data_IF_867544100634
#
_entry.id   IF_867544100634
#
_cell.length_a   1.000
_cell.length_b   1.000
_cell.length_c   1.000
_cell.angle_alpha   90.00
_cell.angle_beta   90.00
_cell.angle_gamma   90.00
#
_symmetry.space_group_name_H-M   'P 1'
#
loop_
_entity.id
_entity.type
_entity.pdbx_description
1 polymer ?
#
# COMPACT_ATOMS: atom_id res chain seq x y z
N UNK A 1 -4.62 -8.64 -16.18
CA UNK A 1 -5.23 -8.29 -15.10
C UNK A 1 -6.40 -7.03 -15.34
N UNK A 2 -5.82 -6.08 -16.05
CA UNK A 2 -6.56 -4.96 -16.62
C UNK A 2 -6.71 -3.74 -15.64
N UNK A 3 -6.93 -2.96 -16.19
CA UNK A 3 -7.30 -1.31 -15.64
C UNK A 3 -7.69 -1.67 -13.65
N UNK A 4 -8.67 -2.32 -13.95
CA UNK A 4 -9.55 -2.52 -12.84
C UNK A 4 -8.55 -2.74 -11.99
N UNK A 5 -8.07 -3.87 -11.97
CA UNK A 5 -7.15 -4.17 -11.03
C UNK A 5 -5.64 -4.06 -10.55
N UNK A 6 -4.98 -3.34 -11.59
CA UNK A 6 -4.23 -1.79 -11.15
C UNK A 6 -4.84 -0.88 -10.87
N UNK A 7 -5.92 -0.36 -10.59
CA UNK A 7 -6.06 0.64 -10.09
C UNK A 7 -6.61 0.26 -8.02
N UNK A 8 -7.38 -0.87 -8.43
CA UNK A 8 -7.46 -1.72 -6.90
C UNK A 8 -6.20 -1.47 -6.27
N UNK A 9 -4.86 -1.95 -6.66
CA UNK A 9 -3.58 -2.44 -6.46
C UNK A 9 -2.91 -0.90 -5.60
N UNK A 10 -3.56 0.20 -6.49
CA UNK A 10 -2.74 1.66 -6.64
C UNK A 10 -3.50 2.23 -5.54
N UNK A 11 -5.03 1.81 -4.92
CA UNK A 11 -5.94 2.47 -4.11
C UNK A 11 -5.26 1.73 -2.64
N UNK A 12 -4.92 0.46 -2.70
CA UNK A 12 -4.69 0.23 -1.47
C UNK A 12 -3.10 0.69 -1.42
N UNK A 13 -2.30 0.70 -1.87
CA UNK A 13 -1.11 1.16 -1.54
C UNK A 13 -0.56 2.42 -1.41
N UNK A 14 -2.21 3.36 -1.84
CA UNK A 14 -1.99 4.79 -1.55
C UNK A 14 -2.56 4.59 0.20
N UNK A 15 -3.32 3.78 0.63
CA UNK A 15 -3.57 3.91 2.02
C UNK A 15 -2.10 3.38 2.78
N UNK A 16 -1.38 2.33 1.98
CA UNK A 16 -0.52 2.13 2.65
C UNK A 16 0.82 3.01 2.74
N UNK A 17 0.97 4.01 1.76
CA UNK A 17 1.58 5.32 1.64
C UNK A 17 1.03 6.12 2.63
N UNK A 18 -0.30 6.65 2.97
CA UNK A 18 -0.89 7.07 3.89
C UNK A 18 -0.33 7.18 5.55
N UNK A 19 0.04 5.87 5.42
CA UNK A 19 0.52 5.09 7.04
C UNK A 19 1.37 5.32 7.36
N UNK A 20 2.48 5.23 6.28
CA UNK A 20 3.67 5.45 6.74
C UNK A 20 4.32 6.69 7.07
N UNK A 21 3.12 7.33 5.84
CA UNK A 21 3.57 9.30 6.35
C UNK A 21 3.12 9.44 7.30
N UNK A 22 1.86 9.31 7.88
CA UNK A 22 1.64 9.31 9.38
C UNK A 22 2.68 8.72 10.29
N UNK A 23 3.20 7.81 10.09
CA UNK A 23 3.89 7.20 11.12
C UNK A 23 5.57 7.71 11.25
N UNK A 24 6.19 8.22 10.19
CA UNK A 24 7.41 9.03 10.33
C UNK A 24 7.11 9.91 9.78
N UNK A 25 5.98 11.26 9.75
CA UNK A 25 5.31 12.39 9.97
C UNK A 25 6.31 12.76 8.67
N UNK A 26 5.24 13.74 8.03
CA UNK A 26 5.43 14.31 6.60
C UNK A 26 6.29 15.22 6.39
N UNK A 27 7.22 15.63 7.61
CA UNK A 27 8.35 16.87 7.20
C UNK A 27 9.45 15.52 7.37
N UNK A 28 9.61 14.95 7.86
CA UNK A 28 10.52 13.84 7.98
C UNK A 28 11.59 13.67 6.82
N UNK A 29 13.12 13.37 6.95
CA UNK A 29 13.96 13.33 5.78
C UNK A 29 13.49 11.96 5.05
N UNK A 30 13.28 10.93 6.26
CA UNK A 30 13.04 9.40 5.69
C UNK A 30 12.01 9.38 4.42
N UNK A 31 10.95 10.70 4.75
CA UNK A 31 9.78 10.30 3.59
C UNK A 31 10.82 11.09 2.28
N UNK A 32 11.30 11.28 2.15
CA UNK A 32 12.17 11.69 0.91
C UNK A 32 12.40 9.92 0.01
N UNK A 33 12.56 10.17 -1.36
CA UNK A 33 12.98 8.91 -2.26
C UNK A 33 13.79 8.76 -2.64
N UNK A 34 15.30 9.83 -2.18
CA UNK A 34 16.69 9.95 -2.12
C UNK A 34 17.11 10.20 -0.85
N UNK A 35 16.99 9.24 0.00
CA UNK A 35 17.59 9.30 1.49
C UNK A 35 18.98 9.09 1.38
N UNK A 36 19.40 10.34 2.31
CA UNK A 36 20.50 10.12 3.11
C UNK A 36 20.95 9.43 4.20
N UNK A 37 21.53 8.15 3.89
CA UNK A 37 21.53 7.10 5.12
C UNK A 37 22.90 6.93 5.28
N UNK A 38 23.86 7.98 5.74
CA UNK A 38 25.05 8.03 6.21
C UNK A 38 24.96 7.59 7.37
N UNK A 39 25.88 7.19 7.79
CA UNK A 39 25.98 6.56 9.42
C UNK A 39 25.08 5.66 9.77
N UNK A 40 23.31 5.68 9.15
CA UNK A 40 21.64 4.76 9.74
C UNK A 40 22.21 3.50 9.15
N UNK A 41 21.57 2.82 9.66
CA UNK A 41 21.16 1.45 9.58
C UNK A 41 20.30 1.66 8.12
N UNK A 42 20.63 1.04 7.00
CA UNK A 42 19.21 0.95 5.28
C UNK A 42 18.41 0.26 5.84
N UNK A 43 18.24 -0.51 6.98
CA UNK A 43 17.24 -1.54 7.18
C UNK A 43 15.97 -0.46 8.08
N UNK A 44 16.43 0.56 8.51
CA UNK A 44 15.53 1.82 9.69
C UNK A 44 14.74 2.39 8.41
N UNK A 45 15.68 2.56 7.16
CA UNK A 45 14.53 3.29 6.08
C UNK A 45 13.87 2.10 5.17
N UNK A 46 14.07 1.37 5.27
CA UNK A 46 12.88 0.18 4.72
C UNK A 46 11.36 0.16 4.76
N UNK A 47 10.52 1.45 3.72
CA UNK A 47 9.08 1.37 4.02
C UNK A 47 8.33 1.37 3.17
N UNK A 48 7.24 1.18 3.01
CA UNK A 48 6.06 1.38 1.71
C UNK A 48 6.52 2.95 0.68
N UNK A 49 7.26 4.04 1.80
CA UNK A 49 7.52 5.22 1.01
C UNK A 49 8.26 5.26 -0.42
N UNK A 50 9.52 4.26 -0.10
CA UNK A 50 10.38 4.06 -1.48
C UNK A 50 9.17 3.31 -2.42
N UNK A 51 8.26 2.57 -2.27
CA UNK A 51 7.41 1.73 -3.61
C UNK A 51 6.98 2.57 -3.77
N UNK A 52 5.56 3.11 -2.90
CA UNK A 52 4.70 3.72 -2.85
C UNK A 52 4.22 5.36 -3.84
N UNK A 53 5.21 6.31 -3.03
CA UNK A 53 5.88 7.32 -3.56
C UNK A 53 6.72 7.34 -4.74
N UNK A 54 7.31 6.30 -4.94
CA UNK A 54 8.49 6.19 -6.55
C UNK A 54 7.37 5.41 -7.16
N UNK A 55 6.14 4.77 -7.13
CA UNK A 55 5.27 4.52 -8.23
C UNK A 55 4.79 5.62 -8.83
N UNK A 56 4.01 6.65 -7.70
CA UNK A 56 3.32 7.90 -8.02
C UNK A 56 4.77 8.85 -9.05
N UNK A 57 5.51 8.63 -8.37
CA UNK A 57 6.42 9.46 -9.28
C UNK A 57 6.26 9.15 -10.78
N UNK A 58 6.50 7.88 -11.26
CA UNK A 58 6.77 6.85 -12.19
C UNK A 58 5.40 7.08 -13.24
N UNK A 59 4.45 6.74 -12.54
CA UNK A 59 3.02 7.16 -12.91
C UNK A 59 2.80 8.72 -13.29
N UNK A 60 3.25 9.47 -12.41
CA UNK A 60 3.53 11.21 -12.86
C UNK A 60 3.96 11.07 -14.51
N UNK A 61 5.46 10.73 -14.42
CA UNK A 61 5.73 10.93 -15.72
C UNK A 61 5.37 10.11 -16.51
N UNK A 62 4.47 8.98 -16.72
CA UNK A 62 4.12 8.26 -17.28
C UNK A 62 2.74 9.28 -18.23
N UNK A 63 2.22 9.90 -17.13
CA UNK A 63 1.17 10.46 -17.48
C UNK A 63 1.26 11.03 -18.27
N UNK A 64 2.38 12.46 -18.14
CA UNK A 64 3.22 13.46 -18.67
C UNK A 64 3.31 13.06 -20.26
N UNK A 65 3.83 11.76 -20.31
CA UNK A 65 4.73 11.50 -21.80
C UNK A 65 3.85 10.45 -22.57
N UNK A 66 2.56 10.02 -22.15
CA UNK A 66 2.02 9.06 -22.68
C UNK A 66 2.42 7.67 -22.54
N UNK A 67 1.87 6.57 -22.91
CA UNK A 67 2.19 5.13 -22.51
C UNK A 67 3.37 4.81 -23.77
N UNK A 68 2.81 5.25 -24.86
CA UNK A 68 3.86 4.31 -25.81
C UNK A 68 5.29 5.39 -25.63
N UNK A 69 5.49 6.28 -25.43
CA UNK A 69 6.89 6.77 -25.12
C UNK A 69 7.38 6.39 -24.15
N UNK A 70 6.19 6.37 -23.08
CA UNK A 70 6.64 5.95 -21.39
C UNK A 70 7.84 4.22 -21.60
N UNK A 71 6.69 3.32 -22.12
CA UNK A 71 6.92 1.87 -23.02
C UNK A 71 8.34 1.71 -23.19
N UNK A 72 8.76 3.05 -24.42
CA UNK A 72 9.83 2.90 -25.18
C UNK A 72 11.23 3.61 -24.17
N UNK A 73 10.98 4.38 -22.98
CA UNK A 73 11.64 4.99 -22.51
C UNK A 73 12.08 3.72 -21.81
N UNK A 74 11.61 3.26 -20.95
CA UNK A 74 11.46 2.11 -20.05
C UNK A 74 12.22 0.89 -20.62
N UNK A 75 12.03 0.40 -22.12
CA UNK A 75 13.24 -0.36 -22.88
C UNK A 75 14.51 0.31 -22.94
N UNK A 76 14.56 1.25 -23.42
CA UNK A 76 15.92 1.89 -23.73
C UNK A 76 16.77 1.78 -22.16
N UNK A 77 16.24 2.55 -21.15
CA UNK A 77 16.58 2.52 -19.59
C UNK A 77 17.06 0.60 -19.43
N UNK A 78 16.19 -0.37 -19.32
CA UNK A 78 16.61 -1.47 -18.57
C UNK A 78 17.62 -1.75 -19.80
N UNK A 79 18.07 -1.23 -21.23
CA UNK A 79 18.99 -1.78 -21.84
C UNK A 79 20.25 -1.64 -21.59
N UNK A 80 20.03 -0.16 -21.30
CA UNK A 80 21.25 0.78 -20.97
C UNK A 80 22.14 0.41 -19.97
N UNK A 81 21.24 -0.01 -18.75
CA UNK A 81 21.42 -0.53 -17.50
C UNK A 81 21.73 -1.75 -17.18
N UNK A 82 21.49 -2.40 -17.94
CA UNK A 82 21.36 -4.41 -17.59
C UNK A 82 22.76 -4.84 -16.97
N UNK A 83 22.33 -5.49 -16.21
CA UNK A 83 23.45 -5.75 -15.16
C UNK A 83 23.98 -4.83 -14.67
N UNK A 84 23.81 -3.27 -14.55
CA UNK A 84 24.82 -2.77 -13.71
C UNK A 84 24.08 -2.28 -12.63
N UNK A 85 24.78 -1.76 -11.69
CA UNK A 85 24.31 -0.94 -10.81
C UNK A 85 23.93 0.60 -11.06
N UNK A 86 22.86 0.71 -10.62
CA UNK A 86 22.39 2.22 -10.52
C UNK A 86 22.36 3.32 -9.45
N UNK A 87 22.47 4.52 -9.67
CA UNK A 87 22.04 5.51 -8.81
C UNK A 87 20.96 6.49 -9.19
N UNK A 88 20.07 7.31 -8.03
CA UNK A 88 19.15 7.82 -8.57
C UNK A 88 19.41 9.05 -9.47
N UNK A 89 20.85 9.48 -9.03
CA UNK A 89 21.27 10.39 -10.10
C UNK A 89 21.75 10.29 -11.38
N UNK A 90 21.98 9.02 -11.32
CA UNK A 90 22.33 8.56 -13.23
C UNK A 90 20.85 8.46 -13.43
N UNK A 91 19.98 7.84 -13.17
CA UNK A 91 18.33 7.88 -13.30
C UNK A 91 18.01 9.27 -13.87
N UNK A 92 18.07 9.90 -13.13
CA UNK A 92 17.58 11.00 -13.40
C UNK A 92 17.96 11.54 -14.05
N UNK A 93 19.31 11.98 -14.17
CA UNK A 93 20.47 12.69 -16.07
C UNK A 93 19.61 11.57 -17.05
N UNK A 94 19.70 10.06 -17.10
CA UNK A 94 19.39 9.72 -18.18
C UNK A 94 17.54 9.87 -18.57
N UNK A 95 16.95 9.83 -17.70
CA UNK A 95 15.47 10.50 -17.71
C UNK A 95 15.40 11.94 -18.14
N UNK A 96 15.96 12.73 -17.99
CA UNK A 96 16.42 14.67 -18.58
C UNK A 96 16.84 14.33 -20.01
N UNK A 97 17.82 13.69 -19.83
CA UNK A 97 18.31 13.62 -21.31
C UNK A 97 17.40 13.01 -22.56
N UNK A 98 17.14 11.47 -21.98
CA UNK A 98 15.94 10.58 -22.92
C UNK A 98 14.70 11.89 -23.54
N UNK A 99 14.36 12.45 -22.48
CA UNK A 99 13.08 13.48 -22.46
C UNK A 99 13.12 15.05 -22.77
N UNK A 100 14.23 15.40 -23.39
CA UNK A 100 15.40 16.70 -23.01
C UNK A 100 14.29 17.80 -23.97
N UNK A 101 13.17 17.58 -24.39
CA UNK A 101 12.46 18.04 -25.33
C UNK A 101 10.84 18.44 -24.68
N UNK A 102 10.46 17.64 -23.75
CA UNK A 102 9.27 18.10 -22.79
C UNK A 102 10.11 18.70 -21.91
N UNK A 103 10.92 19.74 -21.80
CA UNK A 103 11.83 20.11 -20.85
C UNK A 103 11.20 21.75 -19.69
N UNK A 104 10.22 22.13 -20.18
CA UNK A 104 9.73 23.67 -19.15
C UNK A 104 9.40 22.96 -18.35
N UNK A 105 10.02 22.72 -16.80
CA UNK A 105 9.47 22.69 -15.46
C UNK A 105 9.87 20.91 -14.85
N UNK A 106 9.86 20.13 -15.99
CA UNK A 106 9.82 18.82 -15.53
C UNK A 106 11.05 18.71 -14.70
N UNK A 107 12.24 18.99 -14.63
CA UNK A 107 13.46 18.90 -13.76
C UNK A 107 13.19 19.34 -12.42
N UNK A 108 12.74 20.64 -12.08
CA UNK A 108 12.08 20.84 -10.82
C UNK A 108 11.62 20.08 -10.26
N UNK A 109 10.33 19.37 -10.69
CA UNK A 109 9.27 18.46 -10.20
C UNK A 109 10.00 17.41 -9.92
N UNK A 110 10.98 16.95 -10.64
CA UNK A 110 11.35 15.52 -10.02
C UNK A 110 12.49 15.62 -9.09
N UNK A 111 12.95 16.85 -8.89
CA UNK A 111 14.12 17.39 -8.04
C UNK A 111 12.97 17.41 -6.64
N UNK A 112 11.97 17.97 -6.70
CA UNK A 112 10.82 17.78 -5.46
C UNK A 112 10.31 16.20 -5.11
N UNK A 113 10.04 15.39 -5.95
CA UNK A 113 9.90 14.20 -6.02
C UNK A 113 11.27 13.66 -5.49
N UNK A 114 12.31 13.40 -6.09
CA UNK A 114 13.42 12.68 -4.95
C UNK A 114 14.11 13.19 -3.91
N UNK A 115 14.18 14.71 -3.74
CA UNK A 115 14.31 15.41 -2.43
C UNK A 115 13.89 15.94 -1.75
N UNK A 116 12.53 16.30 -1.87
CA UNK A 116 11.37 16.69 -1.10
C UNK A 116 10.95 15.92 0.03
N UNK A 117 10.77 16.09 1.48
CA UNK A 117 10.14 15.24 2.22
C UNK A 117 8.20 15.70 2.12
N UNK A 118 7.83 14.34 3.00
CA UNK A 118 6.55 14.28 2.15
C UNK A 118 5.74 14.15 1.38
N UNK A 119 4.45 13.99 1.21
CA UNK A 119 3.93 14.27 -0.19
C UNK A 119 3.73 15.27 -1.46
N UNK A 120 3.68 14.66 -2.31
CA UNK A 120 4.12 16.00 -3.69
C UNK A 120 2.38 16.29 -3.77
N UNK A 121 2.19 16.90 -3.87
CA UNK A 121 0.52 17.86 -4.57
C UNK A 121 0.30 16.91 -6.14
N UNK A 122 0.32 15.57 -6.23
CA UNK A 122 -0.08 14.89 -7.16
C UNK A 122 -1.12 13.50 -6.57
N UNK A 123 -2.20 13.47 -7.01
CA UNK A 123 -2.87 12.36 -6.52
C UNK A 123 -3.11 11.69 -7.72
N UNK A 124 -2.71 11.02 -8.64
CA UNK A 124 -3.10 10.03 -9.83
C UNK A 124 -4.45 9.70 -9.65
N UNK A 125 -5.86 9.69 -10.94
CA UNK A 125 -7.22 9.21 -10.46
C UNK A 125 -7.20 7.99 -10.52
N UNK A 126 -7.18 7.36 -8.80
CA UNK A 126 -7.06 5.70 -9.41
C UNK A 126 -8.93 5.72 -8.93
N UNK A 127 -9.68 4.83 -10.00
CA UNK A 127 -11.13 4.56 -9.58
C UNK A 127 -11.10 3.13 -9.51
N UNK A 128 -12.13 2.58 -8.67
CA UNK A 128 -12.21 1.06 -8.73
C UNK A 128 -13.70 0.95 -8.58
N UNK A 129 -14.71 0.39 -8.80
CA UNK A 129 -16.04 -0.12 -9.57
C UNK A 129 -16.25 -1.03 -8.45
N UNK A 130 -15.03 -1.82 -8.28
CA UNK A 130 -15.76 -2.87 -7.43
C UNK A 130 -15.14 -2.54 -5.77
N UNK A 131 -14.54 -1.38 -5.33
CA UNK A 131 -14.03 -1.13 -4.53
C UNK A 131 -15.07 -0.11 -4.04
N UNK A 132 -15.97 0.57 -4.52
CA UNK A 132 -16.83 1.73 -4.59
C UNK A 132 -18.30 0.46 -4.44
N UNK A 133 -18.33 -0.45 -5.02
CA UNK A 133 -19.48 -1.67 -4.68
C UNK A 133 -19.04 -2.01 -3.06
N UNK A 134 -17.77 -2.66 -3.05
CA UNK A 134 -17.66 -2.90 -1.35
C UNK A 134 -18.05 -1.77 -0.44
N UNK A 135 -17.70 -0.31 -0.41
CA UNK A 135 -17.70 0.78 -0.13
C UNK A 135 -19.82 0.72 0.55
N UNK A 136 -20.27 0.54 -0.59
CA UNK A 136 -21.87 0.34 -0.37
C UNK A 136 -22.26 -0.32 0.25
N UNK A 137 -21.88 -1.64 0.34
CA UNK A 137 -22.08 -2.75 1.27
C UNK A 137 -21.98 -2.55 2.27
N UNK A 138 -20.71 -2.23 2.48
CA UNK A 138 -20.53 -2.06 3.90
C UNK A 138 -21.17 -0.90 4.66
N UNK A 139 -21.29 0.15 4.31
CA UNK A 139 -22.61 0.90 4.34
C UNK A 139 -23.70 1.08 4.90
N UNK A 140 -24.62 0.03 4.03
CA UNK A 140 -25.56 -1.07 4.03
C UNK A 140 -25.21 -1.61 5.14
N UNK A 141 -24.44 -2.61 5.52
CA UNK A 141 -23.94 -3.60 6.51
C UNK A 141 -24.23 -2.58 7.89
N UNK A 142 -22.85 -1.97 8.36
CA UNK A 142 -22.99 -0.18 9.19
C UNK A 142 -24.37 -0.40 9.28
N UNK A 143 -25.38 0.34 8.98
CA UNK A 143 -26.90 0.75 9.00
C UNK A 143 -27.76 -0.37 9.64
N UNK A 144 -28.16 -1.46 8.68
CA UNK A 144 -28.71 -2.37 9.18
C UNK A 144 -28.45 -3.62 10.16
N UNK A 145 -27.00 -3.58 10.12
CA UNK A 145 -26.42 -4.97 10.99
C UNK A 145 -27.16 -6.41 10.09
N UNK A 146 -27.06 -6.37 8.99
CA UNK A 146 -27.40 -7.62 8.10
C UNK A 146 -26.56 -8.00 7.18
N UNK A 147 -26.12 -9.17 7.69
CA UNK A 147 -24.90 -10.02 6.92
C UNK A 147 -25.46 -10.33 5.83
N UNK A 148 -26.57 -9.73 4.81
CA UNK A 148 -27.31 -9.99 3.64
C UNK A 148 -26.82 -9.33 2.64
N UNK A 149 -26.02 -7.83 2.96
CA UNK A 149 -26.15 -7.17 2.16
C UNK A 149 -24.59 -7.22 1.73
N UNK A 150 -23.92 -8.23 2.25
CA UNK A 150 -22.76 -8.18 1.85
C UNK A 150 -22.51 -9.51 0.83
N UNK A 151 -22.28 -9.48 -0.25
CA UNK A 151 -22.42 -10.26 -1.18
C UNK A 151 -20.89 -10.65 -1.50
N UNK A 152 -20.61 -11.46 -0.73
CA UNK A 152 -18.65 -11.57 -0.89
C UNK A 152 -18.31 -12.90 -1.82
N UNK A 153 -18.84 -13.10 -2.43
CA UNK A 153 -18.90 -14.51 -3.13
C UNK A 153 -17.73 -14.93 -4.25
N UNK A 154 -18.09 -13.26 -4.61
CA UNK A 154 -17.15 -13.32 -6.09
C UNK A 154 -16.03 -12.22 -5.61
N UNK A 155 -15.91 -11.87 -4.03
CA UNK A 155 -14.57 -11.02 -3.70
C UNK A 155 -13.20 -11.64 -3.99
N UNK A 156 -12.38 -10.67 -4.47
CA UNK A 156 -11.20 -11.21 -4.97
C UNK A 156 -10.82 -10.72 -2.81
N UNK A 157 -9.21 -10.87 -3.35
CA UNK A 157 -8.39 -10.85 -2.18
C UNK A 157 -7.91 -9.29 -1.44
N UNK A 158 -8.39 -8.54 -2.75
CA UNK A 158 -8.11 -6.63 -2.84
C UNK A 158 -9.64 -6.47 -2.53
N UNK A 159 -10.60 -7.08 -2.79
CA UNK A 159 -11.89 -6.52 -2.08
C UNK A 159 -12.16 -7.05 -0.35
N UNK A 160 -11.57 -8.17 -0.22
CA UNK A 160 -11.50 -8.61 0.99
C UNK A 160 -10.49 -6.99 2.40
N UNK A 161 -9.45 -7.29 1.66
CA UNK A 161 -8.33 -6.21 2.13
C UNK A 161 -9.19 -4.50 2.45
N UNK A 162 -9.73 -4.33 1.17
CA UNK A 162 -10.37 -3.29 1.12
C UNK A 162 -11.44 -3.25 2.23
N UNK A 163 -12.30 -3.79 2.39
CA UNK A 163 -13.43 -4.12 3.35
C UNK A 163 -13.04 -4.18 4.51
N UNK A 164 -11.87 -4.90 4.98
CA UNK A 164 -11.38 -5.58 6.67
C UNK A 164 -10.78 -3.64 6.99
N UNK A 165 -10.02 -3.01 5.53
CA UNK A 165 -9.44 -1.78 6.37
C UNK A 165 -10.32 -0.51 6.86
N UNK A 166 -11.77 -0.83 5.78
CA UNK A 166 -12.37 0.42 5.84
C UNK A 166 -13.93 0.03 6.65
N UNK A 167 -13.31 -1.07 8.04
CA UNK A 167 -14.30 -1.01 8.97
C UNK A 167 -14.37 -0.24 10.31
N UNK A 168 -15.17 0.31 10.50
CA UNK A 168 -14.65 1.03 11.82
C UNK A 168 -14.20 -0.08 13.05
N UNK A 169 -13.28 0.82 13.73
CA UNK A 169 -12.68 -0.13 15.33
C UNK A 169 -13.95 -0.13 16.30
N UNK A 170 -14.72 -1.19 15.95
CA UNK A 170 -16.29 -1.10 17.05
C UNK A 170 -16.14 -2.78 17.62
N UNK A 171 -15.77 -3.05 18.54
CA UNK A 171 -15.92 -4.76 19.02
C UNK A 171 -17.26 -5.33 18.63
N UNK A 172 -18.28 -4.72 19.13
CA UNK A 172 -19.58 -5.37 17.88
C UNK A 172 -19.75 -6.33 16.80
N UNK A 173 -19.17 -5.28 16.18
CA UNK A 173 -18.91 -6.32 14.31
C UNK A 173 -17.98 -7.25 14.62
N UNK A 174 -17.33 -7.81 15.32
CA UNK A 174 -16.51 -8.97 15.50
C UNK A 174 -16.65 -10.07 15.16
N UNK A 175 -17.93 -10.65 16.05
CA UNK A 175 -18.21 -11.72 16.62
C UNK A 175 -19.30 -12.33 15.11
N UNK A 176 -20.48 -11.41 14.45
CA UNK A 176 -20.96 -11.80 13.40
C UNK A 176 -20.40 -11.68 12.06
N UNK A 177 -19.32 -11.23 11.67
CA UNK A 177 -18.19 -11.22 10.83
C UNK A 177 -17.58 -12.43 10.60
N UNK A 178 -16.92 -12.72 11.89
CA UNK A 178 -16.22 -13.94 12.16
C UNK A 178 -16.70 -15.20 12.35
N UNK A 179 -18.08 -15.49 12.44
CA UNK A 179 -19.12 -16.53 12.69
C UNK A 179 -19.58 -16.83 11.51
N UNK A 180 -19.61 -15.82 10.26
CA UNK A 180 -20.03 -15.51 9.22
C UNK A 180 -19.09 -16.13 7.84
N UNK A 181 -17.45 -15.41 8.09
CA UNK A 181 -16.75 -15.49 6.99
C UNK A 181 -15.16 -16.29 7.61
N UNK A 182 -15.39 -16.79 8.70
CA UNK A 182 -14.08 -17.25 9.58
C UNK A 182 -12.73 -16.92 8.90
N UNK A 183 -12.80 -15.58 9.07
CA UNK A 183 -11.71 -14.75 8.47
C UNK A 183 -10.14 -14.81 9.38
N UNK A 184 -10.45 -15.38 10.88
CA UNK A 184 -8.73 -15.70 11.07
C UNK A 184 -8.57 -16.96 10.98
N UNK A 185 -9.23 -17.98 10.26
CA UNK A 185 -8.53 -19.26 9.67
C UNK A 185 -8.88 -19.10 8.00
N UNK A 186 -8.40 -17.86 7.56
CA UNK A 186 -8.48 -17.71 5.67
C UNK A 186 -7.68 -18.40 6.07
N UNK A 187 -7.16 -19.48 4.58
CA UNK A 187 -6.32 -19.81 4.36
C UNK A 187 -5.12 -18.79 3.11
N UNK A 188 -5.25 -17.76 2.85
CA UNK A 188 -4.89 -16.84 2.31
C UNK A 188 -4.63 -15.57 3.96
N UNK A 189 -2.79 -15.92 3.69
CA UNK A 189 -2.17 -14.85 5.00
C UNK A 189 -2.41 -13.43 4.65
N UNK A 190 -2.66 -12.74 3.44
CA UNK A 190 -3.47 -11.32 3.48
C UNK A 190 -4.47 -10.82 4.29
N UNK A 191 -5.21 -12.06 3.71
CA UNK A 191 -6.77 -11.78 4.61
C UNK A 191 -6.55 -12.17 6.20
N UNK A 192 -6.03 -12.98 6.28
CA UNK A 192 -5.70 -13.55 7.91
C UNK A 192 -4.96 -12.76 8.69
N UNK A 193 -3.64 -12.09 8.17
CA UNK A 193 -2.98 -11.63 8.93
C UNK A 193 -3.73 -10.13 9.35
N UNK A 194 -4.44 -9.25 7.98
CA UNK A 194 -5.13 -7.72 8.26
C UNK A 194 -6.42 -8.09 9.22
N UNK A 195 -7.28 -8.98 9.30
CA UNK A 195 -8.11 -9.47 10.19
C UNK A 195 -7.94 -9.88 11.39
N UNK A 196 -6.62 -10.73 12.31
CA UNK A 196 -5.69 -11.06 12.89
C UNK A 196 -5.75 -9.29 14.06
N UNK A 197 -5.00 -8.58 13.15
CA UNK A 197 -4.82 -7.14 13.35
C UNK A 197 -6.29 -6.21 13.93
N UNK A 198 -6.86 -6.39 13.03
CA UNK A 198 -8.30 -5.77 13.38
C UNK A 198 -9.25 -6.57 14.70
N UNK A 199 -9.03 -8.02 14.99
CA UNK A 199 -8.92 -8.61 16.31
C UNK A 199 -8.60 -7.98 17.44
N UNK A 200 -7.21 -7.72 17.40
CA UNK A 200 -6.40 -7.40 18.54
C UNK A 200 -6.81 -6.05 18.66
N UNK A 201 -7.08 -4.97 17.53
CA UNK A 201 -7.33 -3.02 17.30
C UNK A 201 -8.67 -3.38 18.50
N UNK A 202 -9.59 -4.49 18.16
CA UNK A 202 -11.25 -4.31 18.95
C UNK A 202 -11.22 -5.35 20.30
N UNK A 203 -9.42 -5.56 21.05
CA UNK A 203 -9.69 -6.11 22.43
C UNK A 203 -10.02 -7.40 21.89
N UNK A 204 -10.13 -8.05 20.82
CA UNK A 204 -10.05 -9.83 20.99
C UNK A 204 -8.89 -10.17 20.82
N UNK A 205 -8.20 -9.58 21.30
CA UNK A 205 -6.86 -10.84 21.37
C UNK A 205 -6.32 -11.65 22.08
N UNK A 206 -6.86 -11.15 23.07
CA UNK A 206 -6.70 -12.38 24.45
C UNK A 206 -7.91 -13.48 23.93
N UNK A 207 -9.02 -13.54 23.38
CA UNK A 207 -9.80 -14.85 23.14
C UNK A 207 -9.23 -15.39 21.30
N UNK A 208 -8.75 -14.83 20.74
CA UNK A 208 -8.30 -15.32 19.47
C UNK A 208 -6.30 -15.63 19.67
N UNK A 209 -5.84 -15.93 20.67
CA UNK A 209 -4.96 -15.66 21.17
C UNK A 209 -3.99 -17.38 20.68
N UNK A 210 -4.43 -18.24 20.29
CA UNK A 210 -4.51 -19.32 19.99
C UNK A 210 -4.20 -19.38 18.15
N UNK A 211 -4.84 -18.67 18.04
CA UNK A 211 -5.17 -18.77 16.17
C UNK A 211 -4.07 -17.43 16.20
N UNK A 212 -3.89 -16.62 16.59
CA UNK A 212 -2.58 -15.48 15.98
C UNK A 212 -1.64 -16.24 16.67
N UNK A 213 -1.44 -16.79 17.93
CA UNK A 213 -0.14 -17.75 17.82
C UNK A 213 0.42 -19.23 16.88
N UNK A 214 -0.70 -19.46 16.49
CA UNK A 214 -0.82 -20.30 15.68
C UNK A 214 -0.48 -20.06 13.99
N UNK A 215 -1.03 -18.74 13.84
CA UNK A 215 -0.51 -17.92 12.56
C UNK A 215 0.73 -17.80 12.61
N UNK A 216 1.66 -16.94 13.60
CA UNK A 216 2.66 -16.77 13.85
C UNK A 216 3.96 -17.92 13.70
N UNK A 217 3.78 -18.79 14.28
CA UNK A 217 4.26 -20.07 13.98
C UNK A 217 3.73 -20.36 12.54
N UNK A 218 3.03 -20.47 11.78
CA UNK A 218 3.06 -21.25 10.85
C UNK A 218 3.78 -19.93 9.40
N UNK A 219 3.41 -18.66 9.60
CA UNK A 219 3.61 -18.10 8.59
C UNK A 219 5.03 -17.39 8.91
N UNK A 220 6.27 -17.54 8.48
CA UNK A 220 7.75 -17.05 8.58
C UNK A 220 7.95 -15.75 7.99
N UNK A 221 6.72 -15.08 6.97
CA UNK A 221 6.84 -13.40 6.18
C UNK A 221 7.28 -12.48 7.20
N UNK A 222 7.76 -11.83 7.10
CA UNK A 222 7.87 -10.36 8.23
C UNK A 222 6.80 -9.55 7.58
N UNK A 223 6.17 -9.60 6.78
CA UNK A 223 5.05 -8.45 6.23
C UNK A 223 4.03 -9.01 7.05
N UNK A 224 3.70 -9.96 7.23
CA UNK A 224 2.11 -10.76 8.17
C UNK A 224 2.84 -10.36 9.70
N UNK A 225 3.96 -10.95 9.65
CA UNK A 225 4.28 -11.19 11.34
C UNK A 225 4.82 -9.82 12.13
N UNK A 226 5.05 -9.24 11.64
CA UNK A 226 5.81 -7.70 12.09
C UNK A 226 4.56 -6.74 12.49
N UNK A 227 3.59 -6.18 11.50
CA UNK A 227 2.34 -5.76 11.98
C UNK A 227 1.60 -6.45 13.62
N UNK A 228 1.69 -7.54 13.53
CA UNK A 228 0.44 -8.25 14.04
C UNK A 228 1.59 -8.02 15.92
N UNK A 229 2.98 -8.00 15.77
CA UNK A 229 3.81 -8.22 16.66
C UNK A 229 3.19 -6.60 17.50
N UNK A 230 3.69 -5.55 16.24
CA UNK A 230 3.49 -4.33 16.70
C UNK A 230 1.81 -3.91 17.36
N UNK A 231 1.22 -4.68 16.86
CA UNK A 231 -0.31 -4.46 17.51
C UNK A 231 -0.61 -4.81 18.60
N UNK A 232 0.40 -6.04 18.89
CA UNK A 232 -0.13 -6.74 20.42
C UNK A 232 0.57 -6.31 21.98
N UNK A 233 2.03 -5.40 21.30
CA UNK A 233 2.53 -4.33 22.13
C UNK A 233 1.69 -3.15 22.62
N UNK A 234 1.02 -2.76 21.70
CA UNK A 234 0.27 -1.77 21.21
C UNK A 234 -0.99 -1.88 21.90
N UNK A 235 -1.50 -3.15 22.43
CA UNK A 235 -2.38 -3.59 22.74
C UNK A 235 -2.08 -3.88 24.41
N UNK A 236 -1.13 -3.65 25.51
CA UNK A 236 -1.04 -4.09 25.97
C UNK A 236 -1.16 -5.20 26.93
#
# INVERSE_FOLDING_TARGET
>A
FGKEYADMLSLLGSNDLKVAMTEFGEKNPLTQLKLDLKNQDPEDALSDIAYEKGKRLLRYLEERVGRDQWDLFLRSYFKEFAFKSNTTERFQKYLLEYFKELNSGIQDTINIWLYKPGLIDFTPNYTSKKFDDVDQQLSEYLKHKTLESLHTKDWSTHEWIHFIHSLPIQGPLVEPLEQAFQLSKSKNAEIASIWLIYLIKNDYGKQYLAVIDGFLAGVGRRKFVLPIFEQLIDSG
#
